data_IF_165948954412
#
_entry.id   IF_165948954412
#
_cell.length_a   1.000
_cell.length_b   1.000
_cell.length_c   1.000
_cell.angle_alpha   90.00
_cell.angle_beta   90.00
_cell.angle_gamma   90.00
#
_symmetry.space_group_name_H-M   'P 1'
#
loop_
_entity.id
_entity.type
_entity.pdbx_description
1 polymer ?
#
# COMPACT_ATOMS: atom_id res chain seq x y z
N UNK A 1 -4.56 3.93 -19.95
CA UNK A 1 -3.36 3.86 -18.82
C UNK A 1 -2.40 2.66 -19.27
N UNK A 2 -1.25 2.71 -19.18
CA UNK A 2 -0.32 2.22 -18.21
C UNK A 2 0.14 1.16 -17.36
N UNK A 3 0.58 -0.33 -17.75
CA UNK A 3 0.32 -1.25 -16.89
C UNK A 3 0.57 -0.50 -15.01
N UNK A 4 1.96 0.11 -15.01
CA UNK A 4 2.60 0.86 -14.59
C UNK A 4 1.45 1.59 -13.26
N UNK A 5 0.95 2.65 -14.42
CA UNK A 5 -0.44 4.15 -13.62
C UNK A 5 -2.01 3.28 -13.27
N UNK A 6 -1.78 1.56 -14.10
CA UNK A 6 -3.17 1.02 -13.60
C UNK A 6 -3.07 0.36 -12.41
N UNK A 7 -2.15 -0.29 -12.19
CA UNK A 7 -2.13 -0.37 -10.80
C UNK A 7 -1.39 0.11 -9.21
N UNK A 8 -0.72 0.74 -9.50
CA UNK A 8 -0.47 1.86 -8.94
C UNK A 8 -1.76 2.67 -8.21
N UNK A 9 -2.16 2.77 -9.58
CA UNK A 9 -3.80 3.40 -8.94
C UNK A 9 -4.35 2.74 -7.97
N UNK A 10 -4.85 1.45 -8.82
CA UNK A 10 -5.56 0.27 -7.82
C UNK A 10 -4.89 0.32 -6.55
N UNK A 11 -3.90 0.05 -6.21
CA UNK A 11 -3.52 -0.49 -4.94
C UNK A 11 -3.46 0.76 -3.75
N UNK A 12 -2.95 2.42 -4.66
CA UNK A 12 -3.68 3.40 -3.56
C UNK A 12 -5.24 3.90 -3.55
N UNK A 13 -6.38 3.41 -3.87
CA UNK A 13 -7.51 2.93 -4.14
C UNK A 13 -7.86 2.04 -3.08
N UNK A 14 -7.18 0.67 -3.22
CA UNK A 14 -7.51 -0.51 -2.16
C UNK A 14 -6.82 0.20 -1.00
N UNK A 15 -5.57 0.94 -0.50
CA UNK A 15 -5.16 1.57 0.64
C UNK A 15 -6.12 2.26 1.41
N UNK A 16 -6.67 3.50 0.25
CA UNK A 16 -7.59 4.57 1.07
C UNK A 16 -8.92 3.38 1.49
N UNK A 17 -9.19 2.63 0.93
CA UNK A 17 -10.63 2.11 1.24
C UNK A 17 -10.04 1.61 2.70
N UNK A 18 -9.02 0.30 2.49
CA UNK A 18 -8.82 -0.38 3.88
C UNK A 18 -8.60 0.63 5.37
N UNK A 19 -7.43 1.59 5.15
CA UNK A 19 -7.17 2.26 5.75
C UNK A 19 -8.85 3.30 6.71
N UNK A 20 -9.30 3.75 5.78
CA UNK A 20 -10.42 5.11 6.26
C UNK A 20 -11.84 4.33 5.50
N UNK A 21 -12.13 3.37 4.83
CA UNK A 21 -13.41 3.13 5.32
C UNK A 21 -14.16 1.56 5.54
N UNK A 22 -12.50 0.79 5.57
CA UNK A 22 -12.54 -0.54 6.34
C UNK A 22 -12.35 -0.46 7.49
N UNK A 23 -11.73 0.25 8.42
CA UNK A 23 -11.05 0.45 9.94
C UNK A 23 -12.02 2.28 10.61
N UNK A 24 -12.76 0.71 11.58
CA UNK A 24 -13.32 1.72 12.28
C UNK A 24 -12.89 2.34 13.28
N UNK A 25 -13.36 3.45 13.82
CA UNK A 25 -12.77 4.29 14.80
C UNK A 25 -11.91 3.34 16.18
N UNK A 26 -13.28 2.77 16.52
CA UNK A 26 -12.81 1.54 17.49
C UNK A 26 -11.48 0.64 17.56
N UNK A 27 -10.99 0.50 16.46
CA UNK A 27 -9.99 0.08 15.88
C UNK A 27 -8.93 0.79 16.32
N UNK A 28 -8.66 2.15 15.82
CA UNK A 28 -7.92 2.81 16.02
C UNK A 28 -7.49 3.57 17.53
N UNK A 29 -8.63 3.59 17.82
CA UNK A 29 -8.86 3.85 19.19
C UNK A 29 -8.08 2.68 20.43
N UNK A 30 -8.25 1.32 19.81
CA UNK A 30 -7.51 0.00 20.09
C UNK A 30 -6.17 -0.19 20.56
N UNK A 31 -5.78 0.07 19.18
CA UNK A 31 -4.03 0.45 18.40
C UNK A 31 -3.76 1.44 19.28
N UNK A 32 -3.83 2.59 19.33
CA UNK A 32 -3.20 3.49 20.26
C UNK A 32 -3.48 3.50 21.67
N UNK A 33 -4.30 2.71 22.18
CA UNK A 33 -4.09 2.35 23.87
C UNK A 33 -3.59 1.08 24.01
N UNK A 34 -3.50 0.45 22.79
CA UNK A 34 -2.93 -1.21 23.42
C UNK A 34 -1.54 -1.67 22.02
N UNK A 35 -0.99 -0.78 21.26
CA UNK A 35 -0.17 -0.94 20.71
C UNK A 35 0.17 -2.08 20.46
N UNK A 36 0.84 -2.83 20.12
CA UNK A 36 1.06 -4.11 19.80
C UNK A 36 0.24 -5.41 20.33
N UNK A 37 -0.38 -5.36 21.21
CA UNK A 37 -1.18 -5.93 21.73
C UNK A 37 -2.76 -5.86 21.38
N UNK A 38 -3.07 -4.81 20.38
CA UNK A 38 -4.06 -4.78 19.58
C UNK A 38 -4.52 -5.51 18.39
N UNK A 39 -5.50 -6.73 18.62
CA UNK A 39 -6.15 -7.18 18.08
C UNK A 39 -6.76 -6.71 17.21
N UNK A 40 -7.44 -5.81 17.06
CA UNK A 40 -7.68 -5.17 15.60
C UNK A 40 -6.52 -4.57 14.50
N UNK A 41 -5.26 -4.51 15.10
CA UNK A 41 -4.38 -3.68 14.00
C UNK A 41 -3.93 -5.26 13.23
N UNK A 42 -4.15 -6.36 13.35
CA UNK A 42 -4.00 -7.32 12.79
C UNK A 42 -5.39 -7.39 11.85
N UNK A 43 -6.33 -7.23 12.65
CA UNK A 43 -7.48 -7.58 11.16
C UNK A 43 -7.13 -6.20 10.17
N UNK A 44 -6.97 -4.94 10.55
CA UNK A 44 -6.47 -4.11 10.03
C UNK A 44 -5.27 -4.34 8.81
N UNK A 45 -4.43 -4.94 9.21
CA UNK A 45 -3.38 -5.35 8.56
C UNK A 45 -4.09 -6.70 7.40
N UNK A 46 -5.07 -8.09 8.14
CA UNK A 46 -6.01 -8.69 7.13
C UNK A 46 -6.93 -7.92 6.17
N UNK A 47 -7.39 -6.80 6.21
CA UNK A 47 -7.50 -6.07 4.86
C UNK A 47 -6.99 -5.91 4.09
N UNK A 48 -5.82 -5.10 4.39
CA UNK A 48 -4.67 -4.62 3.72
C UNK A 48 -4.39 -5.67 2.72
N UNK A 49 -4.16 -7.10 3.28
CA UNK A 49 -3.71 -8.26 2.93
C UNK A 49 -4.56 -8.56 2.00
N UNK A 50 -6.07 -8.97 2.13
CA UNK A 50 -7.34 -9.22 1.42
C UNK A 50 -7.14 -8.49 -0.22
N UNK A 51 -7.25 -7.07 0.36
CA UNK A 51 -7.10 -6.30 -0.93
C UNK A 51 -6.09 -6.31 -1.63
N UNK A 52 -4.92 -6.27 -1.12
CA UNK A 52 -3.55 -6.08 -2.03
C UNK A 52 -3.64 -7.00 -2.81
N UNK A 53 -3.89 -8.55 -2.11
CA UNK A 53 -4.01 -9.70 -3.15
C UNK A 53 -4.90 -10.18 -4.22
N UNK A 54 -6.16 -9.21 -3.97
CA UNK A 54 -6.95 -9.16 -5.30
C UNK A 54 -6.71 -8.60 -5.82
N UNK A 55 -6.38 -6.98 -5.83
CA UNK A 55 -5.71 -6.35 -7.21
C UNK A 55 -4.35 -6.79 -7.62
N UNK A 56 -3.90 -7.16 -6.52
CA UNK A 56 -2.40 -7.98 -7.29
C UNK A 56 -2.53 -9.29 -8.28
N UNK A 57 -3.46 -10.07 -7.71
CA UNK A 57 -3.93 -11.22 -8.36
C UNK A 57 -4.68 -10.71 -9.97
N UNK A 58 -5.31 -9.66 -9.84
CA UNK A 58 -6.41 -9.20 -11.35
C UNK A 58 -5.32 -8.48 -11.93
N UNK A 59 -4.29 -8.15 -11.23
CA UNK A 59 -3.54 -6.97 -12.57
C UNK A 59 -2.55 -8.29 -13.02
N UNK A 60 -2.02 -8.58 -12.24
CA UNK A 60 -1.31 -10.23 -12.72
C UNK A 60 -1.80 -10.97 -14.21
N UNK A 61 -2.94 -11.01 -13.70
CA UNK A 61 -3.39 -12.22 -14.89
C UNK A 61 -3.96 -11.28 -15.76
N UNK A 62 -4.07 -10.19 -16.22
CA UNK A 62 -4.37 -8.92 -17.13
C UNK A 62 -2.95 -8.67 -17.79
N UNK A 63 -1.61 -8.47 -17.06
CA UNK A 63 -0.68 -7.48 -17.15
C UNK A 63 0.21 -8.09 -17.09
N UNK A 64 0.52 -9.00 -16.20
CA UNK A 64 1.51 -9.68 -15.75
C UNK A 64 2.32 -10.76 -16.02
N UNK A 65 3.50 -11.43 -16.13
CA UNK A 65 3.97 -12.83 -16.72
C UNK A 65 3.71 -14.14 -15.77
N UNK A 66 2.55 -13.82 -15.58
CA UNK A 66 1.48 -14.92 -14.69
C UNK A 66 2.85 -15.72 -13.50
N UNK A 67 3.69 -15.04 -13.03
CA UNK A 67 4.41 -15.26 -12.05
C UNK A 67 3.72 -15.02 -10.49
N UNK A 68 2.91 -15.68 -10.27
CA UNK A 68 1.86 -15.94 -8.71
C UNK A 68 2.71 -16.06 -7.34
N UNK A 69 3.78 -15.77 -7.83
CA UNK A 69 4.92 -16.20 -6.48
C UNK A 69 5.11 -14.82 -6.43
N UNK A 70 5.01 -13.71 -7.21
CA UNK A 70 5.12 -12.20 -6.95
C UNK A 70 4.29 -11.84 -6.65
N UNK A 71 3.37 -12.01 -6.60
CA UNK A 71 1.99 -11.46 -6.14
C UNK A 71 1.84 -11.92 -4.66
N UNK A 72 2.27 -13.49 -4.25
CA UNK A 72 2.58 -13.20 -2.49
C UNK A 72 3.37 -12.61 -2.10
N UNK A 73 4.83 -12.40 -2.61
CA UNK A 73 5.46 -11.91 -2.20
C UNK A 73 5.24 -10.30 -1.83
N UNK A 74 4.49 -9.53 -2.81
CA UNK A 74 4.19 -8.55 -2.75
C UNK A 74 3.15 -8.44 -1.58
N UNK A 75 1.98 -9.00 -1.68
CA UNK A 75 1.17 -9.06 -0.52
C UNK A 75 2.04 -9.08 0.80
N UNK A 76 2.30 -10.33 0.98
CA UNK A 76 3.11 -10.27 2.40
C UNK A 76 4.19 -8.79 2.60
N UNK A 77 4.85 -8.11 1.13
CA UNK A 77 5.30 -7.27 1.78
C UNK A 77 4.31 -6.47 2.51
N UNK A 78 3.60 -5.52 1.44
CA UNK A 78 2.38 -4.82 1.78
C UNK A 78 2.17 -5.60 3.44
N UNK A 79 1.76 -6.17 3.81
CA UNK A 79 0.99 -6.62 5.48
C UNK A 79 2.30 -6.03 6.29
N UNK A 80 3.19 -6.35 5.93
CA UNK A 80 4.69 -6.70 6.72
C UNK A 80 4.99 -5.29 6.88
N UNK A 81 5.14 -4.08 5.98
CA UNK A 81 5.19 -2.68 5.80
C UNK A 81 3.91 -2.25 6.69
N UNK A 82 2.99 -2.44 6.35
CA UNK A 82 1.73 -1.73 6.67
C UNK A 82 1.66 -1.89 8.48
N UNK A 83 1.86 -3.03 9.00
CA UNK A 83 1.95 -3.60 10.39
C UNK A 83 3.21 -2.70 11.03
N UNK A 84 4.12 -2.60 10.45
CA UNK A 84 5.14 -2.36 11.01
C UNK A 84 5.08 -0.46 10.81
N UNK A 85 4.60 0.19 10.03
CA UNK A 85 4.37 1.52 10.04
C UNK A 85 3.43 1.54 11.13
N UNK A 86 2.19 1.14 10.38
CA UNK A 86 1.03 1.54 12.07
C UNK A 86 1.23 1.15 13.83
N UNK A 87 1.89 -0.12 13.78
CA UNK A 87 2.36 -0.04 14.72
C UNK A 87 3.25 0.90 15.60
N UNK A 88 4.92 1.64 14.54
CA UNK A 88 5.31 2.78 14.85
C UNK A 88 4.91 4.27 14.90
N UNK A 89 3.37 4.41 14.24
CA UNK A 89 2.78 5.30 14.56
C UNK A 89 1.83 5.20 15.86
N UNK A 90 1.56 4.06 15.81
CA UNK A 90 0.75 3.81 17.19
C UNK A 90 1.63 4.59 18.72
N UNK A 91 2.94 4.68 18.63
CA UNK A 91 3.98 5.05 19.68
C UNK A 91 4.37 6.83 19.80
N UNK A 92 3.79 6.84 18.19
CA UNK A 92 4.15 8.46 17.91
C UNK A 92 3.08 9.59 18.66
N UNK A 93 3.45 10.30 18.97
CA UNK A 93 2.50 11.60 18.97
C UNK A 93 1.31 11.85 18.19
N UNK A 94 0.35 12.30 19.01
CA UNK A 94 -1.43 12.22 18.30
C UNK A 94 -0.80 13.51 17.20
N UNK A 95 -1.33 13.46 16.14
CA UNK A 95 -1.30 14.96 15.47
C UNK A 95 -1.44 14.50 13.87
N UNK A 96 -1.41 15.86 13.18
CA UNK A 96 -1.37 15.75 11.38
C UNK A 96 -0.26 15.15 10.82
N UNK A 97 1.33 15.49 11.74
CA UNK A 97 2.33 15.57 11.48
C UNK A 97 3.03 13.95 11.10
N UNK A 98 2.43 13.25 12.52
CA UNK A 98 2.65 11.52 12.39
C UNK A 98 1.52 11.20 11.31
N UNK A 99 0.59 11.34 11.37
CA UNK A 99 -0.95 10.96 9.91
C UNK A 99 -0.08 11.25 8.84
N UNK A 100 0.29 12.47 8.66
CA UNK A 100 1.28 12.59 7.02
C UNK A 100 2.11 11.63 6.63
N UNK A 101 3.02 11.75 7.78
CA UNK A 101 4.35 10.99 7.25
C UNK A 101 3.87 8.80 7.25
N UNK A 102 3.13 8.80 8.62
CA UNK A 102 2.49 7.52 7.96
C UNK A 102 2.23 7.10 6.93
N UNK A 103 0.75 8.01 6.00
CA UNK A 103 0.50 7.76 4.67
C UNK A 103 1.23 7.63 3.46
N UNK A 104 2.70 9.22 3.53
CA UNK A 104 3.98 8.53 3.03
C UNK A 104 4.24 7.73 3.14
N UNK A 105 4.97 6.43 4.44
CA UNK A 105 5.48 5.87 4.06
C UNK A 105 4.84 4.24 3.75
N UNK A 106 3.65 4.62 3.55
CA UNK A 106 2.87 3.37 3.05
C UNK A 106 2.66 3.43 1.91
N UNK A 107 2.88 5.09 1.06
CA UNK A 107 2.58 5.31 -0.21
C UNK A 107 4.12 4.72 -0.92
N UNK A 108 5.07 5.44 -0.08
CA UNK A 108 6.20 4.78 -0.44
C UNK A 108 6.38 3.29 -0.82
N UNK A 109 6.14 2.44 0.03
CA UNK A 109 5.85 1.35 -0.24
C UNK A 109 5.40 0.50 -1.67
N UNK A 110 4.01 1.15 -1.46
CA UNK A 110 3.22 0.80 -2.54
C UNK A 110 3.99 1.31 -4.35
N UNK A 111 4.48 2.56 -4.13
CA UNK A 111 5.21 2.74 -5.63
C UNK A 111 6.47 1.91 -5.67
N UNK A 112 7.03 1.28 -4.52
CA UNK A 112 8.55 0.27 -4.69
C UNK A 112 8.04 -0.81 -5.56
N UNK A 113 6.80 -1.30 -4.68
CA UNK A 113 6.42 -2.53 -5.18
C UNK A 113 5.95 -2.31 -6.71
N UNK A 114 5.21 -1.35 -7.16
CA UNK A 114 4.63 -1.47 -8.20
C UNK A 114 5.93 -1.13 -9.20
N UNK A 115 6.66 -0.59 -8.99
CA UNK A 115 8.23 -0.46 -10.00
C UNK A 115 8.79 -2.03 -10.22
N UNK A 116 8.68 -2.31 -8.82
CA UNK A 116 9.04 -4.21 -9.10
C UNK A 116 8.46 -4.74 -9.77
N UNK A 117 7.15 -4.61 -9.57
CA UNK A 117 6.24 -5.55 -10.53
C UNK A 117 6.61 -4.94 -11.85
N UNK A 118 6.26 -3.68 -12.66
CA UNK A 118 6.09 -3.55 -13.79
C UNK A 118 7.41 -3.67 -14.52
N UNK A 119 7.37 -3.07 -15.97
CA UNK A 119 8.12 -3.06 -16.71
C UNK A 119 9.14 -1.43 -16.29
N UNK A 120 10.21 -1.78 -15.57
CA UNK A 120 11.06 -0.76 -15.36
C UNK A 120 10.84 0.73 -16.52
N UNK A 121 11.12 0.13 -17.67
CA UNK A 121 11.29 1.31 -18.50
C UNK A 121 9.49 2.05 -19.23
N UNK A 122 8.73 1.40 -18.66
CA UNK A 122 7.16 2.24 -18.92
C UNK A 122 7.65 3.47 -17.70
N UNK A 123 8.24 2.72 -16.39
CA UNK A 123 7.96 4.37 -15.36
C UNK A 123 9.03 4.98 -16.08
N UNK A 124 10.38 4.88 -16.97
CA UNK A 124 11.27 5.74 -16.80
C UNK A 124 10.56 6.99 -18.00
N UNK A 125 10.27 5.99 -18.65
CA UNK A 125 9.35 6.85 -20.23
C UNK A 125 8.44 7.34 -19.88
N UNK A 126 7.21 7.09 -19.18
CA UNK A 126 6.69 8.08 -18.49
C UNK A 126 6.83 9.40 -17.65
N UNK A 127 7.96 9.18 -16.62
CA UNK A 127 8.23 10.05 -16.14
C UNK A 127 9.45 11.09 -16.61
N UNK A 128 9.78 10.77 -17.66
CA UNK A 128 10.72 11.33 -18.39
C UNK A 128 9.70 12.31 -19.59
N UNK A 129 8.86 11.37 -20.07
CA UNK A 129 7.80 12.36 -20.81
C UNK A 129 7.21 13.63 -19.92
N UNK A 130 6.47 13.00 -18.77
CA UNK A 130 5.98 14.12 -17.95
C UNK A 130 6.80 15.49 -17.71
N UNK A 131 8.42 15.24 -17.46
CA UNK A 131 9.61 16.02 -17.42
C UNK A 131 9.72 17.12 -18.68
N UNK A 132 9.47 16.41 -19.77
CA UNK A 132 9.73 17.17 -20.90
C UNK A 132 9.18 18.10 -21.49
N UNK A 133 7.26 17.29 -21.15
CA UNK A 133 6.25 18.24 -21.08
C UNK A 133 5.81 19.32 -20.27
N UNK A 134 6.89 19.30 -19.61
CA UNK A 134 6.55 20.78 -18.47
C UNK A 134 7.40 21.88 -18.63
N UNK A 135 8.17 22.04 -20.14
CA UNK A 135 8.55 23.27 -20.85
C UNK A 135 7.27 23.60 -22.07
#
# INVERSE_FOLDING_TARGET
MTSFALLLTALVLGHLLADFYWQPMSWVHDRNNRHFRASKLYLHVLTHGVTSLAVLTLWEYTYGWQEFSRVLLATVAIMLSHYVIDLAKSYSNKGVVPFILDQLAHLVVIVMLTVWLTDKNEFYSLTWQKLIALD
#
